data_IF_052362416289
#
_entry.id   IF_052362416289
#
_cell.length_a   1.000
_cell.length_b   1.000
_cell.length_c   1.000
_cell.angle_alpha   90.00
_cell.angle_beta   90.00
_cell.angle_gamma   90.00
#
_symmetry.space_group_name_H-M   'P 1'
#
loop_
_entity.id
_entity.type
_entity.pdbx_description
1 polymer ?
#
# COMPACT_ATOMS: atom_id res chain seq x y z
N UNK A 1 -30.99 8.23 -63.54
CA UNK A 1 -30.00 7.31 -64.40
C UNK A 1 -28.44 7.56 -63.78
N UNK A 2 -28.16 8.28 -63.44
CA UNK A 2 -26.59 8.70 -63.03
C UNK A 2 -26.73 8.11 -61.35
N UNK A 3 -27.87 8.79 -61.05
CA UNK A 3 -27.88 8.72 -59.36
C UNK A 3 -28.50 7.09 -58.80
N UNK A 4 -29.21 6.63 -59.71
CA UNK A 4 -29.31 5.17 -59.75
C UNK A 4 -28.27 4.42 -59.49
N UNK A 5 -27.01 4.38 -60.22
CA UNK A 5 -26.06 3.90 -60.77
C UNK A 5 -25.23 4.54 -58.98
N UNK A 6 -25.32 5.63 -59.01
CA UNK A 6 -24.54 6.14 -57.62
C UNK A 6 -24.72 4.76 -56.18
N UNK A 7 -25.99 5.44 -56.05
CA UNK A 7 -26.30 4.38 -55.06
C UNK A 7 -26.21 2.83 -55.12
N UNK A 8 -26.45 2.45 -55.99
CA UNK A 8 -25.62 0.66 -56.68
C UNK A 8 -24.30 0.59 -55.74
N UNK A 9 -23.39 1.86 -56.30
CA UNK A 9 -22.04 1.20 -55.93
C UNK A 9 -21.52 1.90 -54.47
N UNK A 10 -22.37 2.77 -54.24
CA UNK A 10 -22.36 3.10 -52.18
C UNK A 10 -23.14 1.71 -51.56
N UNK A 11 -23.95 1.36 -52.16
CA UNK A 11 -24.72 0.23 -51.69
C UNK A 11 -23.67 -1.25 -51.62
N UNK A 12 -23.21 -1.21 -52.44
CA UNK A 12 -22.03 -2.66 -52.91
C UNK A 12 -21.03 -2.52 -52.03
N UNK A 13 -20.48 -1.18 -51.74
CA UNK A 13 -19.05 -0.71 -50.97
C UNK A 13 -19.27 -1.10 -49.47
N UNK A 14 -20.30 -0.13 -49.27
CA UNK A 14 -20.90 -0.29 -47.76
C UNK A 14 -21.01 -2.19 -47.48
N UNK A 15 -21.61 -2.87 -48.25
CA UNK A 15 -21.29 -4.59 -47.92
C UNK A 15 -19.92 -4.97 -47.72
N UNK A 16 -19.30 -4.85 -48.30
CA UNK A 16 -17.97 -4.89 -48.56
C UNK A 16 -17.07 -4.18 -47.23
N UNK A 17 -16.81 -3.05 -47.03
CA UNK A 17 -17.04 -2.37 -45.67
C UNK A 17 -17.18 -3.02 -44.50
N UNK A 18 -18.44 -3.85 -44.42
CA UNK A 18 -19.14 -4.23 -43.17
C UNK A 18 -18.42 -5.81 -43.16
N UNK A 19 -18.50 -6.52 -44.09
CA UNK A 19 -17.72 -7.87 -43.96
C UNK A 19 -16.16 -7.62 -43.86
N UNK A 20 -15.36 -6.85 -44.17
CA UNK A 20 -14.21 -6.53 -43.85
C UNK A 20 -14.16 -6.13 -42.18
N UNK A 21 -14.93 -5.37 -41.89
CA UNK A 21 -14.84 -5.10 -40.64
C UNK A 21 -15.08 -6.30 -39.38
N UNK A 22 -16.25 -7.00 -39.62
CA UNK A 22 -16.43 -8.36 -39.33
C UNK A 22 -14.90 -9.31 -39.27
N UNK A 23 -14.45 -9.10 -40.42
CA UNK A 23 -13.15 -10.24 -40.47
C UNK A 23 -12.31 -9.94 -39.51
N UNK A 24 -11.75 -8.39 -39.41
CA UNK A 24 -10.87 -7.92 -38.37
C UNK A 24 -10.87 -7.96 -37.33
N UNK A 25 -12.54 -7.59 -36.90
CA UNK A 25 -12.97 -8.16 -35.65
C UNK A 25 -12.93 -9.54 -35.06
N UNK A 26 -13.26 -10.73 -36.27
CA UNK A 26 -13.01 -12.19 -35.84
C UNK A 26 -11.28 -12.36 -35.60
N UNK A 27 -10.75 -11.69 -36.47
CA UNK A 27 -8.89 -11.72 -36.38
C UNK A 27 -8.22 -11.48 -35.12
N UNK A 28 -8.59 -9.96 -34.54
CA UNK A 28 -8.55 -9.34 -33.35
C UNK A 28 -9.03 -9.92 -32.30
N UNK A 29 -9.95 -10.94 -32.16
CA UNK A 29 -10.49 -12.21 -31.34
C UNK A 29 -9.50 -12.83 -30.87
N UNK A 30 -9.37 -13.88 -31.95
CA UNK A 30 -8.41 -14.98 -32.11
C UNK A 30 -7.43 -14.46 -31.98
N UNK A 31 -6.54 -13.49 -32.26
CA UNK A 31 -4.90 -13.41 -31.15
C UNK A 31 -5.02 -12.56 -30.12
N UNK A 32 -6.66 -12.20 -29.08
CA UNK A 32 -6.22 -12.32 -28.01
C UNK A 32 -6.67 -12.91 -27.15
N UNK A 33 -7.88 -14.07 -27.84
CA UNK A 33 -7.90 -15.16 -26.94
C UNK A 33 -6.43 -16.32 -27.14
N UNK A 34 -5.55 -16.43 -28.41
CA UNK A 34 -4.33 -16.10 -28.19
C UNK A 34 -3.12 -16.24 -26.91
N UNK A 35 -3.07 -14.80 -26.97
CA UNK A 35 -2.46 -13.91 -26.24
C UNK A 35 -2.97 -14.59 -24.45
N UNK A 36 -3.88 -14.51 -24.17
CA UNK A 36 -4.67 -14.58 -23.22
C UNK A 36 -4.53 -16.16 -22.56
N UNK A 37 -4.60 -17.16 -23.60
CA UNK A 37 -4.00 -18.71 -23.35
C UNK A 37 -2.69 -18.67 -22.72
N UNK A 38 -1.79 -18.30 -23.57
CA UNK A 38 -0.77 -18.32 -23.35
C UNK A 38 -0.16 -17.76 -21.48
N UNK A 39 -0.46 -16.36 -21.35
CA UNK A 39 -0.67 -15.43 -20.36
C UNK A 39 -1.10 -16.62 -19.06
N UNK A 40 -2.87 -17.36 -19.31
CA UNK A 40 -2.88 -18.70 -18.17
C UNK A 40 -1.80 -19.73 -17.91
N UNK A 41 -1.11 -20.19 -19.17
CA UNK A 41 -0.34 -21.32 -19.14
C UNK A 41 1.00 -20.66 -18.55
N UNK A 42 1.87 -19.49 -18.63
CA UNK A 42 2.46 -18.89 -17.72
C UNK A 42 2.51 -18.73 -16.32
N UNK A 43 1.41 -17.71 -16.34
CA UNK A 43 0.86 -18.15 -14.87
C UNK A 43 0.40 -19.48 -14.05
N UNK A 44 0.27 -20.36 -14.61
CA UNK A 44 -0.10 -21.66 -13.84
C UNK A 44 1.80 -22.77 -14.21
N UNK A 45 2.54 -22.16 -15.02
CA UNK A 45 4.13 -22.50 -14.37
C UNK A 45 4.69 -21.86 -13.80
N UNK A 46 4.32 -20.54 -13.72
CA UNK A 46 4.82 -19.55 -12.26
C UNK A 46 4.11 -20.60 -11.26
N UNK A 47 3.29 -20.05 -11.01
CA UNK A 47 2.48 -21.34 -9.51
C UNK A 47 2.83 -22.43 -9.06
N UNK A 48 3.28 -23.53 -10.35
CA UNK A 48 3.78 -24.74 -10.15
C UNK A 48 5.21 -24.87 -9.51
N UNK A 49 6.28 -23.95 -10.32
CA UNK A 49 7.38 -23.59 -9.76
C UNK A 49 7.75 -23.14 -8.31
N UNK A 50 6.81 -22.40 -7.74
CA UNK A 50 6.40 -21.42 -6.88
C UNK A 50 5.90 -22.18 -5.68
N UNK A 51 5.29 -23.87 -5.75
CA UNK A 51 4.64 -24.86 -5.22
C UNK A 51 5.90 -25.53 -4.69
N UNK A 52 6.97 -25.37 -6.26
CA UNK A 52 7.80 -26.90 -6.07
C UNK A 52 8.75 -25.76 -4.76
N UNK A 53 9.06 -24.96 -5.28
CA UNK A 53 10.24 -24.09 -4.33
C UNK A 53 9.94 -24.24 -2.96
N UNK A 54 8.56 -24.22 -2.71
CA UNK A 54 7.83 -24.12 -1.08
C UNK A 54 7.91 -25.35 -0.86
N UNK A 55 7.64 -26.68 -1.37
CA UNK A 55 7.93 -28.20 -0.86
C UNK A 55 9.11 -28.47 -0.69
N UNK A 56 10.15 -27.67 -1.65
CA UNK A 56 11.53 -28.16 -1.24
C UNK A 56 12.15 -27.24 0.10
N UNK A 57 11.64 -25.54 0.23
CA UNK A 57 12.06 -25.24 1.23
C UNK A 57 11.19 -26.05 2.72
N UNK A 58 10.43 -25.96 2.51
CA UNK A 58 9.48 -26.89 3.48
C UNK A 58 10.41 -28.31 4.14
N UNK A 59 11.05 -29.24 2.85
CA UNK A 59 11.71 -30.48 2.97
C UNK A 59 13.17 -30.21 3.62
N UNK A 60 13.50 -29.05 3.44
CA UNK A 60 14.94 -28.58 3.86
C UNK A 60 14.80 -28.20 5.21
N UNK A 61 14.16 -27.74 5.90
CA UNK A 61 13.76 -26.90 7.25
C UNK A 61 13.36 -27.89 7.91
N UNK A 62 12.63 -29.21 7.42
CA UNK A 62 12.25 -30.22 8.36
C UNK A 62 13.51 -31.48 8.47
N UNK A 63 14.23 -31.37 7.92
CA UNK A 63 15.74 -31.86 7.45
C UNK A 63 16.52 -31.68 9.12
N UNK A 64 16.74 -30.10 8.47
CA UNK A 64 17.46 -29.43 9.70
C UNK A 64 16.42 -29.62 10.75
N UNK A 65 15.46 -29.48 11.53
CA UNK A 65 14.71 -29.52 12.27
C UNK A 65 14.40 -30.71 13.40
N UNK A 66 14.42 -31.87 11.86
CA UNK A 66 15.08 -33.17 12.60
C UNK A 66 16.06 -33.30 13.18
N UNK A 67 17.10 -33.01 12.29
CA UNK A 67 18.42 -33.33 12.91
C UNK A 67 18.91 -32.47 13.84
N UNK A 68 18.09 -31.12 14.28
CA UNK A 68 18.69 -30.02 15.33
C UNK A 68 17.86 -30.60 16.35
N UNK A 69 16.71 -31.11 16.71
CA UNK A 69 15.58 -31.19 17.39
C UNK A 69 16.48 -33.10 18.21
N UNK A 70 17.12 -33.90 17.51
CA UNK A 70 17.53 -34.82 18.10
C UNK A 70 18.56 -34.71 19.03
N UNK A 71 19.43 -33.38 18.55
CA UNK A 71 20.57 -32.99 19.27
C UNK A 71 20.87 -31.95 20.37
N UNK A 72 19.87 -30.97 19.70
CA UNK A 72 19.65 -29.97 21.15
C UNK A 72 18.82 -30.45 21.79
N UNK A 73 19.06 -30.27 22.88
CA UNK A 73 18.27 -29.62 24.47
C UNK A 73 17.95 -28.48 24.41
N UNK A 74 17.97 -27.69 23.32
CA UNK A 74 17.60 -26.21 23.40
C UNK A 74 16.73 -25.89 22.13
N UNK A 75 15.47 -25.12 22.06
CA UNK A 75 14.90 -25.03 21.33
C UNK A 75 14.12 -23.51 20.99
N UNK A 76 14.58 -22.73 20.16
CA UNK A 76 14.08 -21.60 20.03
C UNK A 76 13.05 -21.22 18.92
N UNK A 77 11.88 -20.59 19.87
CA UNK A 77 10.59 -20.20 19.14
C UNK A 77 10.74 -19.01 18.64
N UNK A 78 10.25 -18.74 17.52
CA UNK A 78 10.53 -17.59 17.07
C UNK A 78 8.57 -16.92 16.32
N UNK A 79 8.54 -16.17 17.17
CA UNK A 79 7.18 -16.01 16.91
C UNK A 79 6.83 -14.30 16.26
N UNK A 80 5.74 -14.08 15.45
CA UNK A 80 5.73 -12.80 15.29
C UNK A 80 5.31 -11.24 16.24
N UNK A 81 6.03 -10.77 16.10
CA UNK A 81 6.04 -9.54 16.78
C UNK A 81 5.05 -8.33 16.61
N UNK A 82 4.13 -7.97 16.95
CA UNK A 82 3.43 -6.45 16.81
C UNK A 82 3.15 -5.70 18.23
N UNK A 83 3.63 -4.05 18.08
CA UNK A 83 3.18 -2.96 19.12
C UNK A 83 2.96 -2.03 18.39
N UNK A 84 1.67 -1.35 19.18
CA UNK A 84 1.30 0.42 18.50
C UNK A 84 0.77 0.95 19.69
N UNK A 85 2.12 1.60 19.70
CA UNK A 85 2.42 2.52 20.79
C UNK A 85 1.63 4.05 19.94
N UNK A 86 0.90 4.87 20.68
CA UNK A 86 -0.10 6.30 19.94
C UNK A 86 0.02 6.84 21.07
N UNK A 87 0.43 8.17 20.85
CA UNK A 87 0.25 9.12 21.84
C UNK A 87 -0.73 10.11 21.46
N UNK A 88 -1.98 10.66 21.36
CA UNK A 88 -2.97 11.73 21.25
C UNK A 88 -2.53 13.24 21.99
N UNK A 89 -2.44 13.48 20.73
CA UNK A 89 -2.51 15.24 21.69
C UNK A 89 -3.45 16.36 20.99
N UNK A 90 -3.85 17.44 21.10
CA UNK A 90 -5.05 18.00 20.61
C UNK A 90 -4.96 18.67 19.50
N UNK A 91 -3.16 18.64 18.87
CA UNK A 91 -3.40 19.17 17.83
C UNK A 91 -2.48 18.08 16.38
N UNK A 92 -1.72 17.01 17.23
CA UNK A 92 -1.06 15.85 16.73
C UNK A 92 -1.44 14.76 17.08
N UNK A 93 -1.60 13.53 16.22
CA UNK A 93 -1.83 11.67 17.03
C UNK A 93 -0.40 11.48 15.97
N UNK A 94 0.32 10.92 17.08
CA UNK A 94 1.17 9.87 16.69
C UNK A 94 0.82 8.66 16.75
N UNK A 95 1.39 7.83 16.03
CA UNK A 95 1.65 6.47 15.86
C UNK A 95 2.71 5.84 15.67
N UNK A 96 3.32 5.04 16.09
CA UNK A 96 4.35 4.21 16.33
C UNK A 96 4.08 3.10 15.98
N UNK A 97 4.02 1.98 14.55
CA UNK A 97 3.94 0.70 14.88
C UNK A 97 5.08 -0.38 14.71
N UNK A 98 5.64 -0.73 15.51
CA UNK A 98 6.35 -1.96 15.19
C UNK A 98 6.38 -3.37 14.91
N UNK A 99 7.35 -3.65 14.31
CA UNK A 99 6.52 -5.20 13.64
C UNK A 99 8.57 -5.99 13.91
N UNK A 100 8.75 -7.05 13.92
CA UNK A 100 9.32 -7.68 14.32
C UNK A 100 9.05 -9.21 14.45
N UNK A 101 10.02 -9.86 15.42
CA UNK A 101 9.96 -11.34 15.71
C UNK A 101 10.58 -11.21 17.10
N UNK A 102 9.78 -12.40 17.66
CA UNK A 102 9.91 -12.45 19.60
C UNK A 102 10.85 -13.97 19.67
N UNK A 103 12.11 -14.04 20.11
CA UNK A 103 12.77 -15.08 19.96
C UNK A 103 12.55 -15.64 21.55
N UNK A 104 12.10 -16.92 21.66
CA UNK A 104 12.38 -17.46 23.28
C UNK A 104 13.06 -18.81 23.32
N UNK A 105 14.12 -19.23 23.83
CA UNK A 105 14.78 -20.01 24.26
C UNK A 105 14.23 -20.77 25.45
N UNK A 106 14.09 -21.71 24.91
CA UNK A 106 13.72 -23.16 25.43
C UNK A 106 14.51 -24.14 26.12
N UNK A 107 14.72 -24.71 27.02
CA UNK A 107 15.58 -25.59 27.18
C UNK A 107 15.10 -26.65 28.18
N UNK A 108 14.68 -27.96 27.43
CA UNK A 108 14.11 -29.48 27.70
C UNK A 108 12.65 -28.61 28.26
N UNK A 109 11.82 -27.50 27.29
CA UNK A 109 10.65 -27.43 27.28
C UNK A 109 10.36 -26.03 28.27
N UNK A 110 11.46 -25.61 29.08
CA UNK A 110 11.57 -24.45 30.32
C UNK A 110 12.24 -22.95 29.44
N UNK A 111 10.99 -22.25 29.51
CA UNK A 111 11.73 -21.13 29.15
C UNK A 111 12.64 -20.71 30.13
N UNK A 112 14.19 -20.31 29.18
CA UNK A 112 15.12 -20.03 30.24
C UNK A 112 15.77 -18.75 30.25
N UNK A 113 15.06 -18.25 29.19
CA UNK A 113 15.86 -16.75 29.29
C UNK A 113 14.53 -15.81 28.93
N UNK A 114 14.65 -14.34 29.20
CA UNK A 114 13.66 -13.22 28.86
C UNK A 114 13.71 -13.25 27.03
N UNK A 115 12.40 -13.33 26.46
CA UNK A 115 11.91 -13.31 24.97
C UNK A 115 13.05 -11.90 24.49
N UNK A 116 13.83 -12.34 23.24
CA UNK A 116 14.53 -11.23 23.03
C UNK A 116 13.63 -10.80 21.75
N UNK A 117 12.92 -9.62 21.51
CA UNK A 117 12.45 -8.60 20.47
C UNK A 117 13.40 -8.30 19.55
N UNK A 118 13.04 -8.63 18.72
CA UNK A 118 14.20 -8.23 16.84
C UNK A 118 13.26 -7.18 16.12
N UNK A 119 12.96 -5.98 16.26
CA UNK A 119 12.32 -5.04 15.57
C UNK A 119 12.83 -5.51 14.29
N UNK A 120 11.94 -5.70 12.89
CA UNK A 120 12.45 -5.69 11.74
C UNK A 120 12.19 -4.34 11.56
N UNK A 121 11.18 -3.59 11.37
CA UNK A 121 10.49 -2.19 10.46
C UNK A 121 9.86 -1.63 12.11
N UNK A 122 10.10 -0.31 11.83
CA UNK A 122 9.37 0.63 12.17
C UNK A 122 8.52 1.86 11.58
N UNK A 123 7.41 1.86 11.76
CA UNK A 123 6.52 2.84 10.87
C UNK A 123 6.16 3.78 11.48
N UNK A 124 6.19 5.18 11.75
CA UNK A 124 5.80 6.12 12.21
C UNK A 124 4.67 6.86 11.23
N UNK A 125 3.39 7.01 11.81
CA UNK A 125 2.52 7.99 11.48
C UNK A 125 2.33 8.78 11.94
N UNK A 126 1.94 10.21 11.68
CA UNK A 126 1.79 11.81 12.60
C UNK A 126 0.56 12.26 11.69
N UNK A 127 -0.46 12.33 12.43
CA UNK A 127 -1.74 13.13 11.65
C UNK A 127 -1.98 13.81 12.64
N UNK A 128 -1.84 15.21 11.59
CA UNK A 128 -2.41 16.47 12.21
C UNK A 128 -4.04 16.71 12.23
N UNK A 129 -4.78 16.98 13.45
CA UNK A 129 -6.16 17.30 13.40
C UNK A 129 -6.10 18.67 13.29
N UNK A 130 -6.50 18.89 12.09
CA UNK A 130 -6.78 19.89 10.95
C UNK A 130 -7.96 20.46 11.61
N UNK A 131 -9.15 20.22 11.99
CA UNK A 131 -9.90 20.45 12.50
C UNK A 131 -9.74 21.49 14.34
N UNK A 132 -8.94 20.92 14.87
CA UNK A 132 -8.11 21.65 16.26
C UNK A 132 -7.65 22.40 15.88
N UNK A 133 -7.06 22.50 14.54
CA UNK A 133 -6.13 23.72 14.60
C UNK A 133 -6.82 24.97 14.05
N UNK A 134 -7.89 24.39 13.03
CA UNK A 134 -8.63 25.81 12.72
C UNK A 134 -9.61 26.23 13.72
N UNK A 135 -9.96 25.29 14.82
CA UNK A 135 -10.42 26.13 15.70
C UNK A 135 -9.72 26.78 16.65
N UNK A 136 -8.70 26.29 17.12
CA UNK A 136 -7.93 27.41 17.70
C UNK A 136 -7.27 28.53 17.09
N UNK A 137 -7.37 28.15 15.83
CA UNK A 137 -6.87 29.78 14.93
C UNK A 137 -8.19 31.12 14.40
N UNK A 138 -9.39 30.05 14.69
CA UNK A 138 -10.75 31.03 14.84
C UNK A 138 -10.68 31.81 15.79
N UNK A 139 -10.56 30.88 16.78
CA UNK A 139 -10.27 31.58 18.29
C UNK A 139 -9.83 32.66 18.93
N UNK A 140 -8.44 32.64 17.75
CA UNK A 140 -7.62 33.42 17.94
C UNK A 140 -7.72 34.60 17.14
N UNK A 141 -8.34 34.51 16.10
CA UNK A 141 -9.26 35.51 15.36
C UNK A 141 -10.11 36.61 16.15
N UNK A 142 -11.06 35.41 16.66
CA UNK A 142 -11.88 36.19 17.58
C UNK A 142 -11.47 37.04 18.83
N UNK A 143 -9.91 36.67 19.34
CA UNK A 143 -9.40 37.52 20.57
C UNK A 143 -8.75 38.89 19.99
N UNK A 144 -8.14 38.28 19.02
CA UNK A 144 -7.63 39.38 18.31
C UNK A 144 -8.82 40.58 17.68
N UNK A 145 -9.35 40.82 17.00
CA UNK A 145 -10.56 41.45 16.91
C UNK A 145 -11.38 42.42 18.03
N UNK A 146 -10.88 41.89 19.16
CA UNK A 146 -11.60 42.43 20.30
C UNK A 146 -11.04 42.77 21.47
N UNK A 147 -9.75 43.19 21.07
CA UNK A 147 -8.18 43.63 21.39
C UNK A 147 -8.18 44.89 20.51
N UNK A 148 -8.52 46.06 21.69
CA UNK A 148 -8.42 47.46 21.19
C UNK A 148 -7.33 48.48 21.17
N UNK A 149 -6.22 47.69 20.24
CA UNK A 149 -4.94 48.14 20.11
C UNK A 149 -4.39 48.76 18.75
N UNK A 150 -4.31 49.47 18.39
CA UNK A 150 -4.06 49.93 17.07
C UNK A 150 -2.29 49.54 17.14
N UNK A 151 -1.83 48.82 17.67
CA UNK A 151 -0.57 48.56 17.90
C UNK A 151 0.06 47.05 17.45
N UNK A 152 -1.09 46.46 17.86
CA UNK A 152 -0.73 44.74 17.23
C UNK A 152 -1.42 44.64 15.86
N UNK A 153 -0.42 45.11 15.00
CA UNK A 153 -0.31 44.98 13.19
C UNK A 153 0.46 43.82 13.31
N UNK A 154 -0.52 42.20 13.07
CA UNK A 154 -0.02 40.84 12.63
C UNK A 154 0.88 41.67 11.52
N UNK A 155 2.07 40.85 11.38
CA UNK A 155 2.94 41.00 10.43
C UNK A 155 2.39 40.14 9.05
N UNK A 156 1.29 39.72 9.14
CA UNK A 156 0.81 39.16 7.72
C UNK A 156 -0.30 38.43 8.16
N UNK A 157 -1.35 38.10 7.13
CA UNK A 157 -2.27 37.44 7.15
C UNK A 157 -2.38 35.97 8.08
N UNK A 158 -3.00 35.85 9.34
CA UNK A 158 -3.08 35.05 10.37
C UNK A 158 -3.54 33.41 9.54
N UNK A 159 -4.86 33.63 8.32
CA UNK A 159 -4.55 32.51 7.47
C UNK A 159 -3.51 32.31 6.62
N UNK A 160 -2.77 32.88 5.83
CA UNK A 160 -1.28 32.54 5.71
C UNK A 160 0.06 31.85 6.43
N UNK A 161 -0.52 32.35 7.81
CA UNK A 161 0.21 32.00 8.55
C UNK A 161 0.19 30.29 9.31
N UNK A 162 -1.42 30.36 9.49
CA UNK A 162 -1.86 28.58 9.41
C UNK A 162 -1.45 28.00 8.78
N UNK A 163 -1.62 28.35 7.05
CA UNK A 163 -1.47 27.73 5.93
C UNK A 163 0.28 27.44 5.70
N UNK A 164 0.60 28.32 6.36
CA UNK A 164 2.46 28.42 6.18
C UNK A 164 2.92 26.60 7.11
N UNK A 165 2.22 27.12 8.76
CA UNK A 165 2.71 25.91 9.34
C UNK A 165 2.01 24.59 8.99
N UNK A 166 1.21 24.57 8.37
CA UNK A 166 0.61 23.48 7.49
C UNK A 166 1.49 22.78 6.23
N UNK A 167 2.15 23.33 5.99
CA UNK A 167 2.80 23.18 4.24
C UNK A 167 4.39 23.17 5.02
N UNK A 168 5.29 23.42 5.65
CA UNK A 168 6.21 23.12 6.51
C UNK A 168 6.05 21.77 7.32
N UNK A 169 5.08 21.38 7.87
CA UNK A 169 5.37 20.22 8.13
C UNK A 169 4.74 19.01 7.44
N UNK A 170 3.96 19.11 6.60
CA UNK A 170 3.72 18.51 5.37
C UNK A 170 4.66 18.33 4.57
N UNK A 171 5.59 19.10 4.00
CA UNK A 171 6.91 19.09 3.35
C UNK A 171 7.80 18.05 4.19
N UNK A 172 7.84 18.03 5.80
CA UNK A 172 8.82 17.15 6.76
C UNK A 172 8.42 15.66 6.32
N UNK A 173 7.82 15.35 5.54
CA UNK A 173 7.19 13.71 5.44
C UNK A 173 7.30 13.27 4.50
N UNK A 174 8.34 13.78 3.35
CA UNK A 174 8.82 12.88 2.35
C UNK A 174 10.21 12.81 2.64
#
# INVERSE_FOLDING_TARGET
MTQDILIGILGSSLIWILILLIFIAHQKQKGMSALRAKEMAFEKEKNLILDQMRIEKQSEFEKGYVSGAEKSDFIIHVEPYKNMNGKKSYFQNSQVVEIGYIYRLFVKGIPSLDPHIQIVERIKLSELNEQNVDSALGKLEMILEKIPSPHLRLAGNLKDFGTGLLRTIKSKRN
#
